data_IF_912292595669
#
_entry.id   IF_912292595669
#
_cell.length_a   1.000
_cell.length_b   1.000
_cell.length_c   1.000
_cell.angle_alpha   90.00
_cell.angle_beta   90.00
_cell.angle_gamma   90.00
#
_symmetry.space_group_name_H-M   'P 1'
#
loop_
_entity.id
_entity.type
_entity.pdbx_description
1 polymer ?
#
# COMPACT_ATOMS: atom_id res chain seq x y z
N UNK A 1 -11.22 -17.90 -39.25
CA UNK A 1 -11.28 -17.72 -38.08
C UNK A 1 -12.19 -18.91 -37.16
N UNK A 2 -11.58 -19.41 -36.35
CA UNK A 2 -12.08 -19.88 -35.33
C UNK A 2 -11.29 -19.71 -34.04
N UNK A 3 -11.70 -18.98 -33.21
CA UNK A 3 -10.95 -18.53 -31.78
C UNK A 3 -10.86 -19.61 -30.62
N UNK A 4 -9.55 -19.92 -30.62
CA UNK A 4 -9.32 -21.06 -29.39
C UNK A 4 -9.43 -20.00 -28.31
N UNK A 5 -10.55 -20.46 -27.13
CA UNK A 5 -10.51 -20.22 -26.13
C UNK A 5 -9.95 -21.79 -24.72
N UNK A 6 -8.70 -20.97 -24.39
CA UNK A 6 -8.34 -22.41 -23.36
C UNK A 6 -9.15 -21.54 -22.10
N UNK A 7 -9.98 -22.56 -21.92
CA UNK A 7 -10.63 -22.62 -20.46
C UNK A 7 -9.67 -23.16 -19.49
N UNK A 8 -8.77 -22.62 -18.67
CA UNK A 8 -7.59 -23.31 -17.37
C UNK A 8 -9.12 -23.06 -16.31
N UNK A 9 -9.37 -23.92 -15.97
CA UNK A 9 -10.27 -24.79 -14.71
C UNK A 9 -8.89 -24.75 -14.02
N UNK A 10 -9.06 -24.22 -12.57
CA UNK A 10 -8.19 -24.08 -11.73
C UNK A 10 -9.04 -24.94 -10.27
N UNK A 11 -8.79 -26.18 -9.80
CA UNK A 11 -9.16 -26.71 -8.32
C UNK A 11 -9.17 -26.40 -7.61
N UNK A 12 -9.54 -25.56 -6.82
CA UNK A 12 -9.45 -25.26 -5.16
C UNK A 12 -9.58 -26.15 -4.54
N UNK A 13 -8.46 -27.46 -3.71
CA UNK A 13 -8.83 -28.42 -2.79
C UNK A 13 -8.47 -27.22 -1.52
N UNK A 14 -10.12 -27.27 -0.63
CA UNK A 14 -10.44 -26.73 0.78
C UNK A 14 -9.87 -27.94 1.62
N UNK A 15 -8.98 -27.83 2.37
CA UNK A 15 -8.74 -28.86 3.36
C UNK A 15 -8.59 -28.27 4.78
N UNK A 16 -10.19 -28.17 5.52
CA UNK A 16 -9.98 -28.25 7.19
C UNK A 16 -10.04 -28.92 8.20
N UNK A 17 -9.18 -29.61 8.87
CA UNK A 17 -10.00 -30.07 9.92
C UNK A 17 -9.03 -31.74 10.17
N UNK A 18 -7.94 -31.56 10.77
CA UNK A 18 -7.86 -32.67 12.04
C UNK A 18 -7.12 -33.70 11.60
N UNK A 19 -6.36 -34.43 11.48
CA UNK A 19 -5.58 -35.69 12.07
C UNK A 19 -4.13 -35.79 12.59
N UNK A 20 -3.69 -36.39 13.54
CA UNK A 20 -2.29 -36.36 13.89
C UNK A 20 -1.12 -37.02 13.22
N UNK A 21 0.32 -36.79 12.84
CA UNK A 21 1.20 -37.38 12.57
C UNK A 21 1.39 -38.11 11.07
N UNK A 22 1.99 -37.38 10.16
CA UNK A 22 3.13 -37.73 9.48
C UNK A 22 3.41 -37.01 8.70
N UNK A 23 4.90 -36.31 8.11
CA UNK A 23 5.57 -35.47 8.01
C UNK A 23 4.59 -35.06 6.22
N UNK A 24 3.97 -34.00 6.02
CA UNK A 24 3.51 -33.69 5.20
C UNK A 24 3.96 -32.16 4.98
N UNK A 25 5.15 -32.11 4.45
CA UNK A 25 5.21 -30.43 4.30
C UNK A 25 4.09 -29.59 3.60
N UNK A 26 3.41 -28.71 4.41
CA UNK A 26 2.21 -27.84 4.07
C UNK A 26 2.99 -26.90 2.29
N UNK A 27 2.19 -27.67 1.22
CA UNK A 27 2.44 -27.48 -0.06
C UNK A 27 2.23 -25.87 0.06
N UNK A 28 2.37 -24.72 0.46
CA UNK A 28 1.79 -23.71 0.35
C UNK A 28 1.73 -23.51 -1.08
N UNK A 29 0.87 -23.04 -1.45
CA UNK A 29 0.40 -22.91 -3.38
C UNK A 29 1.24 -21.63 -3.12
N UNK A 30 2.10 -21.16 -4.41
CA UNK A 30 2.95 -20.79 -4.70
C UNK A 30 2.31 -19.36 -6.01
N UNK A 31 1.29 -18.59 -6.12
CA UNK A 31 1.29 -18.31 -6.96
C UNK A 31 2.20 -17.85 -8.00
N UNK A 32 1.66 -18.28 -9.23
CA UNK A 32 2.81 -17.29 -10.67
C UNK A 32 2.69 -15.77 -10.40
N UNK A 33 3.78 -15.03 -10.88
CA UNK A 33 4.10 -14.21 -11.11
C UNK A 33 2.50 -12.90 -11.40
N UNK A 34 2.36 -13.51 -12.61
CA UNK A 34 1.05 -13.14 -13.55
C UNK A 34 -0.27 -13.09 -12.77
N UNK A 35 -0.49 -14.35 -12.14
CA UNK A 35 -1.13 -14.34 -10.87
C UNK A 35 -1.41 -13.71 -9.90
N UNK A 36 -0.42 -13.01 -9.31
CA UNK A 36 -0.36 -12.64 -8.27
C UNK A 36 -0.46 -10.89 -8.46
N UNK A 37 -0.29 -10.91 -9.81
CA UNK A 37 -0.73 -9.52 -10.56
C UNK A 37 -1.95 -9.07 -10.65
N UNK A 38 -2.22 -10.18 -11.06
CA UNK A 38 -4.28 -10.56 -11.44
C UNK A 38 -5.04 -10.33 -10.26
N UNK A 39 -4.54 -10.80 -8.79
CA UNK A 39 -5.03 -11.06 -7.69
C UNK A 39 -4.96 -9.53 -6.77
N UNK A 40 -3.88 -9.24 -6.98
CA UNK A 40 -3.68 -7.55 -6.50
C UNK A 40 -4.57 -6.72 -7.56
N UNK A 41 -4.57 -6.60 -8.39
CA UNK A 41 -5.94 -5.94 -8.96
C UNK A 41 -7.01 -6.30 -8.42
N UNK A 42 -7.51 -7.37 -8.66
CA UNK A 42 -8.80 -7.36 -8.19
C UNK A 42 -9.07 -7.54 -6.36
N UNK A 43 -8.01 -7.16 -5.97
CA UNK A 43 -8.24 -7.47 -4.73
C UNK A 43 -8.07 -5.73 -3.98
N UNK A 44 -7.61 -4.80 -5.08
CA UNK A 44 -7.56 -3.63 -4.71
C UNK A 44 -9.08 -3.23 -4.99
N UNK A 45 -9.79 -3.73 -6.01
CA UNK A 45 -10.75 -3.58 -6.96
C UNK A 45 -12.18 -3.56 -5.30
N UNK A 46 -12.05 -4.51 -5.19
CA UNK A 46 -12.80 -5.37 -4.24
C UNK A 46 -12.27 -4.37 -2.47
N UNK A 47 -11.73 -4.01 -2.43
CA UNK A 47 -11.02 -3.06 -0.80
C UNK A 47 -12.12 -1.78 -1.44
N UNK A 48 -11.73 -1.13 -2.36
CA UNK A 48 -12.63 0.22 -2.58
C UNK A 48 -14.16 0.08 -2.32
N UNK A 49 -14.80 -1.13 -2.94
CA UNK A 49 -16.06 -1.32 -3.02
C UNK A 49 -16.51 -2.07 -1.16
N UNK A 50 -15.73 -2.21 -0.73
CA UNK A 50 -15.80 -3.00 0.71
C UNK A 50 -15.48 -1.93 2.14
N UNK A 51 -14.99 -0.45 1.92
CA UNK A 51 -14.62 0.23 2.42
C UNK A 51 -14.98 1.76 1.83
N UNK A 52 -14.78 2.20 3.02
CA UNK A 52 -15.39 3.94 3.04
C UNK A 52 -14.43 4.98 3.86
N UNK A 53 -14.76 6.27 3.74
CA UNK A 53 -13.96 7.20 4.75
C UNK A 53 -14.94 7.48 5.86
N UNK A 54 -14.65 7.47 7.07
CA UNK A 54 -15.04 8.05 8.19
C UNK A 54 -14.91 9.50 8.00
N UNK A 55 -15.50 10.19 9.05
CA UNK A 55 -15.70 11.82 9.33
C UNK A 55 -14.19 12.67 8.86
N UNK A 56 -13.22 11.72 9.32
CA UNK A 56 -11.82 11.92 9.65
C UNK A 56 -10.93 11.47 8.64
N UNK A 57 -11.86 10.63 7.25
CA UNK A 57 -10.87 10.54 6.32
C UNK A 57 -10.11 9.25 6.53
N UNK A 58 -10.69 8.48 7.53
CA UNK A 58 -9.87 7.38 8.05
C UNK A 58 -10.67 6.05 7.46
N UNK A 59 -9.81 5.24 6.69
CA UNK A 59 -10.55 4.25 5.75
C UNK A 59 -11.29 3.43 6.66
N UNK A 60 -12.29 2.84 6.44
CA UNK A 60 -13.08 2.04 7.62
C UNK A 60 -13.76 0.79 6.60
N UNK A 61 -13.88 -0.12 6.78
CA UNK A 61 -14.73 -1.47 6.36
C UNK A 61 -16.67 -0.67 6.57
N UNK A 62 -17.13 -1.33 5.55
CA UNK A 62 -18.41 -1.46 6.42
C UNK A 62 -19.18 -2.58 6.77
N UNK A 63 -20.13 -2.33 7.73
CA UNK A 63 -20.49 -3.41 8.97
C UNK A 63 -21.33 -4.04 7.87
N UNK A 64 -21.02 -5.24 7.68
CA UNK A 64 -22.06 -6.42 6.94
C UNK A 64 -23.16 -6.91 7.48
N UNK A 65 -23.26 -6.59 9.10
CA UNK A 65 -24.39 -7.17 10.22
C UNK A 65 -25.03 -5.38 10.76
N UNK A 66 -24.79 -4.31 10.19
CA UNK A 66 -25.59 -3.18 10.31
C UNK A 66 -25.78 -2.23 9.49
N UNK A 67 -26.64 -1.37 8.93
CA UNK A 67 -26.92 -0.25 7.60
C UNK A 67 -26.63 0.63 8.72
N UNK A 68 -25.56 1.01 9.79
CA UNK A 68 -25.42 2.48 10.28
C UNK A 68 -24.00 3.38 9.33
N UNK A 69 -23.69 2.68 8.68
CA UNK A 69 -22.86 3.24 7.66
C UNK A 69 -22.65 3.29 6.08
N UNK A 70 -24.36 2.12 5.64
CA UNK A 70 -24.67 2.39 4.35
C UNK A 70 -24.34 3.55 4.01
N UNK A 71 -24.68 4.65 4.96
CA UNK A 71 -24.89 6.23 4.11
C UNK A 71 -23.49 6.60 3.75
N UNK A 72 -22.25 5.86 3.89
CA UNK A 72 -21.25 6.52 3.40
C UNK A 72 -20.58 6.30 2.15
N UNK A 73 -19.99 6.93 0.98
CA UNK A 73 -19.40 6.56 -0.28
C UNK A 73 -18.61 6.19 -0.12
N UNK A 74 -18.50 4.91 -0.57
CA UNK A 74 -18.40 3.60 -0.95
C UNK A 74 -16.49 4.49 -1.46
N UNK A 75 -15.47 3.76 -1.24
CA UNK A 75 -13.97 4.42 -1.47
C UNK A 75 -14.12 4.70 -3.36
N UNK A 76 -14.84 3.00 -3.96
CA UNK A 76 -14.91 3.02 -5.45
C UNK A 76 -15.35 4.57 -5.89
N UNK A 77 -16.30 5.52 -5.40
CA UNK A 77 -17.41 6.40 -5.77
C UNK A 77 -16.44 7.57 -5.81
N UNK A 78 -14.98 8.19 -5.21
CA UNK A 78 -14.49 8.72 -5.22
C UNK A 78 -13.83 9.45 -6.26
N UNK A 79 -13.37 10.35 -7.22
CA UNK A 79 -12.31 10.42 -8.03
C UNK A 79 -10.83 9.66 -7.53
N UNK A 80 -10.58 8.73 -8.59
CA UNK A 80 -9.30 7.98 -8.68
C UNK A 80 -8.99 7.79 -10.12
N UNK A 81 -7.32 7.04 -9.98
CA UNK A 81 -7.33 6.86 -11.28
C UNK A 81 -5.87 5.65 -11.17
N UNK A 82 -6.24 4.43 -11.89
CA UNK A 82 -4.68 3.05 -12.28
C UNK A 82 -4.05 4.14 -12.75
N UNK A 83 -2.91 4.03 -12.61
CA UNK A 83 -1.57 4.11 -13.13
C UNK A 83 -1.02 2.74 -14.03
N UNK A 84 -0.52 2.80 -14.69
CA UNK A 84 0.56 1.49 -15.74
C UNK A 84 1.00 0.96 -14.82
N UNK A 85 1.63 0.83 -13.37
CA UNK A 85 2.63 0.43 -12.96
C UNK A 85 1.11 -0.67 -11.54
N UNK A 86 -0.41 -0.04 -11.87
CA UNK A 86 -1.43 -0.93 -11.28
C UNK A 86 -1.63 -0.17 -9.72
N UNK A 87 -0.77 1.10 -9.63
CA UNK A 87 -0.91 1.73 -8.31
C UNK A 87 -2.13 2.71 -8.98
N UNK A 88 -2.73 3.11 -7.19
CA UNK A 88 -4.45 3.35 -7.60
C UNK A 88 -4.52 4.43 -6.61
N UNK A 89 -4.52 5.77 -7.41
CA UNK A 89 -5.04 6.51 -6.09
C UNK A 89 -6.35 7.10 -5.86
N UNK A 90 -6.17 7.52 -4.48
CA UNK A 90 -7.84 8.11 -4.61
C UNK A 90 -8.27 9.63 -3.44
N UNK A 91 -8.72 10.22 -4.15
CA UNK A 91 -8.01 12.12 -3.99
C UNK A 91 -9.77 11.99 -2.97
N UNK A 92 -9.56 12.43 -1.98
CA UNK A 92 -10.80 13.15 -0.86
C UNK A 92 -10.97 14.70 -1.57
N UNK A 93 -12.31 14.92 -2.23
CA UNK A 93 -11.97 16.71 -2.83
C UNK A 93 -12.07 17.61 -2.00
N UNK A 94 -12.54 17.06 -0.78
CA UNK A 94 -13.53 18.17 0.22
C UNK A 94 -12.05 18.05 1.10
N UNK A 95 -10.84 17.12 1.08
CA UNK A 95 -9.98 17.88 2.30
C UNK A 95 -8.09 17.58 1.65
N UNK A 96 -8.24 18.25 0.46
CA UNK A 96 -7.34 18.60 -0.85
C UNK A 96 -6.89 19.99 0.14
N UNK A 97 -5.50 20.65 0.27
CA UNK A 97 -4.35 21.70 0.62
C UNK A 97 -5.19 22.71 -0.70
N UNK A 98 -5.31 24.04 -0.49
CA UNK A 98 -5.48 25.15 -1.49
C UNK A 98 -4.88 26.50 -0.97
N UNK A 99 -3.88 26.75 -1.22
CA UNK A 99 -2.75 25.89 -2.13
C UNK A 99 -2.08 24.92 -1.44
N UNK A 100 -1.42 24.19 -2.26
CA UNK A 100 -0.79 23.00 -1.67
C UNK A 100 0.57 23.37 -2.34
N UNK A 101 1.17 22.42 -1.70
CA UNK A 101 2.77 22.09 -2.44
C UNK A 101 2.56 20.59 -2.66
N UNK A 102 3.51 21.05 -4.03
CA UNK A 102 4.11 19.47 -4.83
C UNK A 102 4.96 19.53 -4.00
N UNK A 103 4.67 17.72 -4.47
CA UNK A 103 6.09 16.90 -3.97
C UNK A 103 6.79 15.80 -5.01
N UNK A 104 8.05 16.66 -4.89
CA UNK A 104 9.16 16.08 -5.46
C UNK A 104 9.69 14.55 -5.16
N UNK A 105 10.44 14.25 -6.41
CA UNK A 105 10.70 12.66 -5.99
C UNK A 105 11.29 12.34 -4.95
N UNK A 106 12.55 13.64 -4.68
CA UNK A 106 13.61 12.95 -3.40
C UNK A 106 13.10 14.25 -2.10
N UNK A 107 12.06 15.36 -2.05
CA UNK A 107 11.68 15.44 -1.15
C UNK A 107 11.66 15.21 0.44
N UNK A 108 11.99 15.94 1.18
CA UNK A 108 11.45 15.29 2.77
C UNK A 108 10.35 15.63 3.10
N UNK A 109 9.63 14.68 3.04
CA UNK A 109 7.91 14.66 3.60
C UNK A 109 7.59 14.18 4.73
N UNK A 110 6.69 14.54 5.48
CA UNK A 110 5.95 14.39 6.90
C UNK A 110 4.53 13.72 6.51
N UNK A 111 4.14 12.58 6.76
CA UNK A 111 3.19 11.99 6.67
C UNK A 111 2.47 11.56 7.92
N UNK A 112 1.07 12.33 7.94
CA UNK A 112 -0.06 11.52 9.03
C UNK A 112 -0.59 10.40 8.61
N UNK A 113 -0.53 8.84 8.72
CA UNK A 113 -1.07 8.33 7.70
C UNK A 113 -1.25 6.76 8.63
N UNK A 114 -2.66 5.93 7.99
CA UNK A 114 -2.38 4.45 8.59
C UNK A 114 -2.28 3.91 6.66
N UNK A 115 -0.84 3.23 7.15
CA UNK A 115 -0.37 2.25 6.31
C UNK A 115 -0.71 0.84 6.83
N UNK A 116 -1.27 -0.20 5.63
CA UNK A 116 -1.32 -1.34 6.01
C UNK A 116 -0.92 -2.22 4.79
N UNK A 117 -0.40 -3.38 5.38
CA UNK A 117 0.05 -4.28 4.03
C UNK A 117 -1.10 -5.59 3.84
N UNK A 118 -1.29 -6.42 2.64
CA UNK A 118 -1.81 -7.01 2.48
C UNK A 118 -1.52 -8.41 1.81
N UNK A 119 -2.02 -9.81 1.24
CA UNK A 119 -1.58 -10.62 0.75
C UNK A 119 -2.95 -10.80 -0.22
N UNK A 120 -3.26 -10.34 -1.20
CA UNK A 120 -4.08 -11.27 -1.56
C UNK A 120 -4.53 -12.45 -1.81
N UNK A 121 -5.77 -13.12 -1.35
CA UNK A 121 -5.80 -14.43 -1.56
C UNK A 121 -7.44 -14.36 -2.07
N UNK A 122 -7.73 -15.81 -2.34
CA UNK A 122 -9.10 -16.44 -3.32
C UNK A 122 -9.97 -17.46 -2.00
N UNK A 123 -10.79 -16.80 -1.34
CA UNK A 123 -11.56 -17.82 -0.86
C UNK A 123 -12.84 -18.28 -1.87
N UNK A 124 -13.67 -19.15 -2.01
CA UNK A 124 -15.15 -19.25 -2.68
C UNK A 124 -15.12 -18.46 -4.21
N UNK A 125 -14.13 -18.41 -4.69
CA UNK A 125 -14.25 -17.99 -6.16
C UNK A 125 -14.06 -16.18 -6.23
N UNK A 126 -13.82 -16.03 -4.88
CA UNK A 126 -13.47 -14.32 -4.69
C UNK A 126 -12.83 -13.94 -4.57
N UNK A 127 -12.02 -12.95 -5.21
CA UNK A 127 -10.31 -12.46 -4.70
C UNK A 127 -10.68 -10.99 -3.74
N UNK A 128 -10.21 -11.13 -2.74
CA UNK A 128 -9.86 -10.01 -1.80
C UNK A 128 -8.30 -10.17 -1.07
N UNK A 129 -8.43 -8.43 -0.70
CA UNK A 129 -7.22 -8.62 0.41
C UNK A 129 -7.59 -9.24 1.76
N UNK A 130 -6.37 -10.36 2.20
CA UNK A 130 -6.29 -10.60 3.30
C UNK A 130 -4.88 -10.82 3.85
N UNK A 131 -5.13 -11.70 5.48
CA UNK A 131 -3.92 -11.34 6.06
C UNK A 131 -3.32 -10.30 6.11
N UNK A 132 -4.08 -9.02 6.49
CA UNK A 132 -3.58 -7.63 7.30
C UNK A 132 -2.60 -7.67 8.01
N UNK A 133 -1.70 -7.05 8.14
CA UNK A 133 -0.96 -6.09 8.72
C UNK A 133 -0.33 -4.80 8.76
N UNK A 134 -0.15 -4.02 9.93
CA UNK A 134 -0.21 -2.89 9.77
C UNK A 134 1.39 -2.43 9.63
N UNK A 135 1.70 -1.81 8.65
CA UNK A 135 2.90 -1.34 8.37
C UNK A 135 3.45 -0.21 9.14
N UNK A 136 2.24 1.25 9.14
CA UNK A 136 3.03 2.45 9.44
C UNK A 136 1.46 2.57 10.57
N UNK A 137 1.33 3.42 10.95
CA UNK A 137 0.30 4.23 11.99
C UNK A 137 0.34 5.04 12.95
N UNK A 138 0.17 6.09 12.21
CA UNK A 138 0.27 7.60 13.34
C UNK A 138 -1.07 8.04 13.57
N UNK A 139 -2.38 7.23 13.46
CA UNK A 139 -3.82 7.32 14.68
C UNK A 139 -3.27 6.97 15.58
N UNK A 140 -2.42 5.86 15.42
CA UNK A 140 -2.36 5.20 16.98
C UNK A 140 -1.21 5.27 17.98
N UNK A 141 -0.24 6.38 17.24
CA UNK A 141 0.70 6.94 17.85
C UNK A 141 0.28 7.90 17.99
N UNK A 142 -0.21 8.95 17.58
CA UNK A 142 -0.31 10.47 17.42
C UNK A 142 1.14 11.11 16.75
N UNK A 143 2.06 10.43 16.27
CA UNK A 143 2.79 11.13 15.61
C UNK A 143 2.90 11.06 14.46
N UNK A 144 3.31 12.07 13.90
CA UNK A 144 3.85 12.38 12.35
C UNK A 144 5.23 11.67 11.85
N UNK A 145 4.92 10.60 10.54
CA UNK A 145 6.20 10.02 10.10
C UNK A 145 7.16 11.15 9.56
N UNK A 146 8.52 11.07 9.52
CA UNK A 146 9.03 12.35 8.89
C UNK A 146 10.08 11.21 8.24
N UNK A 147 10.28 11.93 6.80
CA UNK A 147 11.57 11.53 6.06
C UNK A 147 11.67 9.58 5.83
N UNK A 148 10.29 9.24 5.56
CA UNK A 148 10.97 7.64 5.95
C UNK A 148 11.53 7.21 4.96
N UNK A 149 12.18 6.08 5.00
CA UNK A 149 13.47 5.68 3.88
C UNK A 149 12.81 4.51 3.27
N UNK A 150 11.43 4.09 3.20
CA UNK A 150 10.25 3.98 2.11
C UNK A 150 9.84 4.62 1.27
N UNK A 151 9.79 5.80 1.24
CA UNK A 151 9.90 6.92 0.10
C UNK A 151 11.09 7.56 -0.11
N UNK A 152 11.88 8.19 0.16
CA UNK A 152 13.45 8.38 0.15
C UNK A 152 14.55 7.96 0.93
N UNK A 153 15.25 6.82 0.81
CA UNK A 153 16.50 5.87 1.77
C UNK A 153 17.63 7.15 0.85
N UNK A 154 18.19 7.78 2.54
CA UNK A 154 19.22 8.65 2.45
C UNK A 154 19.97 7.74 1.66
N UNK A 155 21.39 8.02 0.88
CA UNK A 155 22.39 7.67 -0.16
C UNK A 155 23.43 7.34 1.56
N UNK A 156 23.62 8.08 2.21
CA UNK A 156 24.16 7.35 3.48
C UNK A 156 23.91 6.60 4.75
N UNK A 157 22.43 6.26 4.26
CA UNK A 157 22.51 5.13 5.37
C UNK A 157 22.41 4.04 4.39
N UNK A 158 21.74 3.70 2.63
CA UNK A 158 22.28 3.11 1.92
C UNK A 158 23.60 2.20 1.97
N UNK A 159 25.15 3.10 1.76
CA UNK A 159 25.90 3.16 1.59
C UNK A 159 26.48 2.46 3.16
N UNK A 160 26.03 2.93 4.44
CA UNK A 160 26.31 2.48 5.27
C UNK A 160 26.12 0.99 5.73
N UNK A 161 24.86 0.66 5.39
CA UNK A 161 24.19 -0.72 5.19
C UNK A 161 24.88 -1.75 4.13
N UNK A 162 25.29 -1.03 3.13
CA UNK A 162 25.80 -2.15 1.67
C UNK A 162 27.31 -2.30 2.59
N UNK A 163 27.86 -1.05 3.35
CA UNK A 163 29.74 -1.62 3.55
C UNK A 163 29.47 -2.60 4.80
N UNK A 164 28.58 -2.65 6.26
CA UNK A 164 28.21 -3.48 7.00
C UNK A 164 27.51 -4.58 6.79
N UNK A 165 27.12 -5.41 5.65
CA UNK A 165 26.66 -5.96 5.16
C UNK A 165 27.36 -6.47 4.01
N UNK A 166 28.25 -6.69 3.31
CA UNK A 166 29.25 -6.33 1.81
C UNK A 166 27.79 -7.13 1.16
N UNK A 167 27.15 -5.77 1.05
CA UNK A 167 26.11 -6.12 -0.02
C UNK A 167 26.34 -5.05 -1.20
N UNK A 168 25.25 -4.89 -2.00
CA UNK A 168 25.20 -3.77 -3.07
C UNK A 168 23.75 -3.60 -3.57
N UNK A 169 23.05 -3.39 -2.53
CA UNK A 169 21.67 -3.24 -2.54
C UNK A 169 21.43 -1.91 -3.41
N UNK A 170 20.32 -1.80 -3.82
CA UNK A 170 20.00 -0.27 -4.50
C UNK A 170 18.73 0.59 -3.74
N UNK A 171 18.28 1.41 -4.15
CA UNK A 171 17.06 2.33 -3.21
C UNK A 171 16.04 1.90 -2.99
N UNK A 172 15.85 0.80 -4.07
CA UNK A 172 14.19 -0.37 -4.41
C UNK A 172 14.39 -1.37 -2.85
N UNK A 173 15.76 -1.64 -2.53
CA UNK A 173 15.90 -2.51 -1.03
C UNK A 173 14.78 -1.67 0.42
N UNK A 174 14.77 -0.13 0.18
CA UNK A 174 14.06 0.77 1.19
C UNK A 174 13.09 0.89 0.69
N UNK A 175 12.85 1.92 -0.54
CA UNK A 175 11.84 2.76 -1.51
C UNK A 175 10.73 1.74 -1.91
N UNK A 176 9.47 2.13 -1.66
CA UNK A 176 8.85 1.62 -2.16
C UNK A 176 8.00 3.00 -3.42
N UNK A 177 8.24 2.01 -4.66
CA UNK A 177 8.41 3.23 -5.98
C UNK A 177 7.09 3.72 -6.00
N UNK A 178 6.03 2.35 -5.83
CA UNK A 178 4.65 2.77 -6.41
C UNK A 178 3.89 3.73 -5.23
N UNK A 179 4.32 4.14 -4.04
CA UNK A 179 4.28 5.25 -2.72
C UNK A 179 4.85 6.68 -3.44
N UNK A 180 5.74 6.59 -4.17
CA UNK A 180 6.49 7.74 -4.93
C UNK A 180 6.16 8.04 -6.30
N UNK A 181 5.57 7.09 -6.72
CA UNK A 181 4.21 7.87 -7.83
C UNK A 181 3.14 8.35 -7.91
N UNK A 182 2.50 7.45 -6.79
CA UNK A 182 1.44 8.09 -6.12
C UNK A 182 1.44 10.00 -5.70
N UNK A 183 2.82 9.94 -4.96
CA UNK A 183 2.39 10.52 -4.00
C UNK A 183 2.52 12.16 -5.15
N UNK A 184 2.81 12.03 -6.27
CA UNK A 184 2.75 13.21 -7.22
C UNK A 184 1.61 13.62 -7.51
N UNK A 185 0.33 13.06 -7.23
CA UNK A 185 -0.85 13.08 -7.41
C UNK A 185 -1.88 14.11 -6.10
N UNK A 186 -0.73 14.20 -5.28
CA UNK A 186 -1.22 14.99 -4.41
C UNK A 186 -0.36 15.99 -3.80
N UNK A 187 -0.97 17.08 -3.12
CA UNK A 187 -0.16 18.35 -2.44
C UNK A 187 0.31 18.07 -1.38
N UNK A 188 1.01 18.68 -0.67
CA UNK A 188 1.41 18.82 1.08
C UNK A 188 0.44 20.14 1.39
N UNK A 189 0.22 19.70 2.29
CA UNK A 189 -0.45 21.06 3.33
C UNK A 189 0.78 21.89 3.90
N UNK A 190 0.34 23.44 3.60
CA UNK A 190 1.27 24.26 4.95
C UNK A 190 0.66 24.21 6.15
N UNK A 191 0.79 22.83 6.75
CA UNK A 191 0.33 22.89 8.24
C UNK A 191 1.48 22.39 8.86
N UNK A 192 1.69 22.83 10.00
CA UNK A 192 2.60 22.14 11.21
C UNK A 192 2.27 20.80 11.50
N UNK A 193 2.96 19.75 11.75
CA UNK A 193 2.84 18.42 12.42
C UNK A 193 1.71 18.01 13.13
N UNK A 194 1.64 19.16 14.37
CA UNK A 194 0.66 19.12 15.26
C UNK A 194 -0.99 19.79 14.81
N UNK A 195 -1.13 20.07 13.87
CA UNK A 195 -2.11 19.88 13.50
C UNK A 195 -3.13 18.94 13.20
N UNK A 196 -4.71 19.52 13.49
CA UNK A 196 -5.18 18.22 13.74
C UNK A 196 -5.44 17.24 12.03
N UNK A 197 -5.61 16.12 12.01
CA UNK A 197 -5.64 15.38 10.35
C UNK A 197 -6.76 15.29 10.02
N UNK A 198 -7.02 15.44 8.75
CA UNK A 198 -8.20 15.36 8.20
C UNK A 198 -7.39 14.74 6.86
N UNK A 199 -7.59 12.91 6.45
CA UNK A 199 -6.88 12.85 5.69
C UNK A 199 -6.97 12.37 4.04
N UNK A 200 -6.34 13.26 3.26
CA UNK A 200 -6.84 14.07 1.98
C UNK A 200 -7.00 12.43 1.12
N UNK A 201 -6.56 11.43 0.95
CA UNK A 201 -6.62 10.52 0.23
C UNK A 201 -6.07 9.10 0.66
N UNK A 202 -5.97 8.16 -0.69
CA UNK A 202 -5.36 6.97 -0.37
C UNK A 202 -4.73 6.53 -1.82
N UNK A 203 -3.53 6.18 -1.27
CA UNK A 203 -2.98 5.28 -2.44
C UNK A 203 -2.60 3.62 -2.28
N UNK A 204 -3.34 2.77 -3.40
CA UNK A 204 -3.13 1.67 -3.20
C UNK A 204 -1.59 1.36 -4.14
N UNK A 205 -1.13 0.30 -3.66
CA UNK A 205 0.11 -0.23 -4.92
C UNK A 205 0.43 -1.42 -4.47
N UNK A 206 0.21 -2.86 -5.73
CA UNK A 206 -0.05 -3.70 -5.67
C UNK A 206 1.37 -4.35 -5.21
N UNK A 207 1.67 -5.13 -5.01
CA UNK A 207 2.75 -5.67 -4.56
C UNK A 207 4.18 -6.09 -5.54
N UNK A 208 3.98 -5.56 -7.00
CA UNK A 208 4.62 -5.21 -8.07
C UNK A 208 5.66 -4.15 -7.78
N UNK A 209 4.54 -3.06 -7.37
CA UNK A 209 4.72 -1.93 -7.36
C UNK A 209 5.30 -1.35 -5.61
N UNK A 210 5.55 -2.29 -4.93
CA UNK A 210 6.12 -2.29 -4.18
C UNK A 210 7.70 -3.10 -3.87
N UNK A 211 7.73 -4.40 -2.75
CA UNK A 211 8.81 -4.97 -3.19
C UNK A 211 8.41 -6.58 -3.88
N UNK A 212 7.44 -6.68 -4.79
CA UNK A 212 7.37 -7.89 -5.39
C UNK A 212 7.96 -9.19 -4.09
N UNK A 213 8.75 -9.85 -5.11
CA UNK A 213 9.68 -11.28 -4.11
C UNK A 213 11.12 -10.48 -4.29
N UNK A 214 11.57 -9.22 -4.72
CA UNK A 214 12.90 -8.38 -4.12
C UNK A 214 13.42 -8.65 -2.30
N UNK A 215 14.80 -8.55 -2.38
CA UNK A 215 15.28 -8.43 -1.45
C UNK A 215 14.61 -6.81 -1.18
N UNK A 216 14.56 -6.76 0.28
CA UNK A 216 14.17 -5.96 0.86
C UNK A 216 14.45 -5.49 2.38
N UNK A 217 14.60 -4.19 3.17
CA UNK A 217 15.25 -4.21 4.17
C UNK A 217 14.25 -4.71 5.67
N UNK A 218 13.21 -5.38 5.19
CA UNK A 218 11.84 -5.98 5.94
C UNK A 218 12.69 -7.23 5.82
N UNK A 219 12.80 -7.87 4.90
CA UNK A 219 13.66 -9.53 4.69
C UNK A 219 12.71 -9.79 3.97
N UNK A 220 12.02 -11.17 4.43
CA UNK A 220 10.75 -11.87 3.72
C UNK A 220 9.03 -11.25 3.77
N UNK A 221 8.98 -10.28 4.59
CA UNK A 221 8.18 -10.23 5.12
C UNK A 221 7.16 -9.86 4.73
N UNK A 222 7.28 -8.57 3.76
CA UNK A 222 6.47 -8.23 2.84
C UNK A 222 6.30 -8.20 1.41
N UNK A 223 7.29 -9.46 0.77
CA UNK A 223 7.27 -10.38 -0.27
C UNK A 223 5.91 -10.57 -0.39
N UNK A 224 5.31 -9.83 -1.62
CA UNK A 224 4.44 -10.14 -2.44
C UNK A 224 3.03 -9.74 -1.86
N UNK A 225 2.96 -8.53 -0.77
CA UNK A 225 2.15 -8.04 -0.29
C UNK A 225 1.82 -6.59 -0.46
N UNK A 226 0.73 -6.82 -1.51
CA UNK A 226 0.13 -5.13 -1.33
C UNK A 226 -0.01 -4.00 -0.28
N UNK A 227 0.02 -2.79 -0.20
CA UNK A 227 -0.15 -1.80 0.34
C UNK A 227 -1.37 -0.78 0.26
N UNK A 228 -1.84 -0.54 1.16
CA UNK A 228 -2.69 0.39 1.61
C UNK A 228 -1.99 2.09 2.25
N UNK A 229 -1.91 2.80 1.84
CA UNK A 229 -1.58 4.00 2.45
C UNK A 229 -3.07 4.97 2.48
N UNK A 230 -3.20 5.40 3.55
CA UNK A 230 -4.28 6.39 4.20
C UNK A 230 -3.79 7.39 4.87
N UNK A 231 -3.58 9.03 4.15
CA UNK A 231 -2.86 9.69 4.92
C UNK A 231 -3.38 11.24 4.36
N UNK A 232 -2.50 11.68 5.32
CA UNK A 232 -2.12 13.57 5.36
C UNK A 232 -0.56 14.14 4.93
N UNK A 233 -0.37 14.69 3.86
CA UNK A 233 0.89 15.47 3.87
C UNK A 233 1.30 16.59 4.67
N UNK A 234 2.05 16.81 5.28
CA UNK A 234 2.40 18.13 6.09
C UNK A 234 3.57 18.48 5.79
N UNK A 235 3.67 19.84 5.28
CA UNK A 235 4.73 21.10 5.09
C UNK A 235 6.12 20.14 4.38
N UNK A 236 5.43 19.51 3.02
CA UNK A 236 6.94 18.91 2.47
C UNK A 236 8.12 19.94 1.96
N UNK A 237 9.30 19.91 1.83
CA UNK A 237 10.24 20.60 1.50
C UNK A 237 10.69 19.97 0.61
N UNK A 238 11.58 20.90 -0.36
CA UNK A 238 12.92 20.38 -1.01
C UNK A 238 13.82 19.89 -0.37
N UNK A 239 14.55 18.76 -0.22
CA UNK A 239 15.73 17.75 0.37
C UNK A 239 16.93 19.04 0.09
N UNK A 240 17.48 19.47 1.14
CA UNK A 240 19.23 19.89 0.61
C UNK A 240 19.95 18.72 0.51
N UNK A 241 20.29 18.36 -0.83
CA UNK A 241 21.06 17.46 -0.63
C UNK A 241 22.86 17.03 -0.53
N UNK A 242 23.26 17.93 0.42
CA UNK A 242 24.54 18.25 0.82
C UNK A 242 24.20 17.99 2.12
N UNK A 243 23.39 18.20 2.51
CA UNK A 243 23.26 17.78 4.34
C UNK A 243 21.96 16.83 4.85
N UNK A 244 20.98 16.36 3.54
CA UNK A 244 19.77 15.88 4.17
C UNK A 244 20.07 14.41 3.12
N UNK A 245 20.87 14.09 2.64
CA UNK A 245 21.41 12.58 1.82
C UNK A 245 22.03 11.98 2.11
#
# INVERSE_FOLDING_TARGET
MKKILLGIALSVVVLQGCKKDDDVVDDTVVLTVEEQNSYDDAAALKFMEDNYFNSKGVITPFDSTKDTDDNYPKLSSYPREKLPSGVIYITRTDAQPDPGKVVGSTDVINLFQVGKSYLSVKVDDKISFGSESTFANSVLSGDVIKDPAYFYVKSSVLKKYNETYSTTYGRNFYEIEGLQEGLKYFKSFDLTESADYNMQGVIIVPSRAAFARDANIYGTSYNNRSFVFNFQLYNTKTRNMETED
#
